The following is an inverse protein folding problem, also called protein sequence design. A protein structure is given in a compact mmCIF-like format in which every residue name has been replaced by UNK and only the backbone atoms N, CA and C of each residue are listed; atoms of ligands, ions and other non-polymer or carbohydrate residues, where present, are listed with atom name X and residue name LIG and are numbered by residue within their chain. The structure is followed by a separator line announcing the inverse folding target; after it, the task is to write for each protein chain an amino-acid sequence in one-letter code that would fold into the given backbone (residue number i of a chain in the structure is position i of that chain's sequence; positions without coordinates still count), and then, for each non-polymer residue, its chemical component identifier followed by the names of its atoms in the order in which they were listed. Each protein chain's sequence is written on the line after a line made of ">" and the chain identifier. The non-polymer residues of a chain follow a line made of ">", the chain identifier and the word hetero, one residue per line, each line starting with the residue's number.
data_IF_627201836393
#
_entry.id   IF_627201836393
#
_cell.length_a   1.000
_cell.length_b   1.000
_cell.length_c   1.000
_cell.angle_alpha   90.00
_cell.angle_beta   90.00
_cell.angle_gamma   90.00
#
_symmetry.space_group_name_H-M   'P 1'
#
loop_
_entity.id
_entity.type
_entity.pdbx_description
1 polymer ?
#
# COMPACT_ATOMS: atom_id res chain seq x y z
N UNK A 1 27.37 -61.92 -15.35
CA UNK A 1 26.86 -60.95 -15.89
C UNK A 1 27.24 -59.29 -15.73
N UNK A 2 28.27 -58.97 -15.51
CA UNK A 2 28.50 -57.11 -15.07
C UNK A 2 27.84 -56.68 -16.56
N UNK A 3 26.97 -55.40 -15.99
CA UNK A 3 27.22 -54.35 -17.27
C UNK A 3 26.43 -52.65 -16.07
N UNK A 4 27.87 -52.20 -16.60
CA UNK A 4 28.69 -51.64 -15.99
C UNK A 4 27.57 -49.98 -15.65
N UNK A 5 27.30 -49.46 -14.44
CA UNK A 5 26.61 -48.30 -14.07
C UNK A 5 27.70 -47.28 -14.94
N UNK A 6 27.57 -46.82 -16.29
CA UNK A 6 28.06 -45.53 -16.70
C UNK A 6 27.86 -44.28 -16.04
N UNK A 7 28.57 -43.96 -15.18
CA UNK A 7 28.72 -42.32 -14.01
C UNK A 7 29.19 -41.18 -15.42
N UNK A 8 28.03 -41.25 -16.16
CA UNK A 8 28.88 -40.13 -16.81
C UNK A 8 28.79 -38.81 -15.79
N UNK A 9 30.31 -38.61 -15.62
CA UNK A 9 30.77 -37.52 -14.98
C UNK A 9 30.98 -36.37 -15.73
N UNK A 10 29.84 -35.98 -15.88
CA UNK A 10 29.83 -34.23 -16.64
C UNK A 10 30.75 -33.22 -15.06
N UNK A 11 31.70 -32.64 -15.53
CA UNK A 11 32.26 -32.28 -14.68
C UNK A 11 31.23 -30.78 -13.93
N UNK A 12 31.13 -31.04 -12.95
CA UNK A 12 30.37 -30.36 -11.84
C UNK A 12 31.43 -29.09 -11.79
N UNK A 13 31.61 -27.93 -12.79
CA UNK A 13 32.67 -27.13 -12.62
C UNK A 13 31.46 -26.05 -11.69
N UNK A 14 32.48 -24.75 -11.48
CA UNK A 14 32.25 -23.88 -10.30
C UNK A 14 30.62 -23.72 -10.04
N UNK A 15 30.04 -23.35 -11.35
CA UNK A 15 28.18 -23.08 -11.66
C UNK A 15 27.46 -24.50 -10.76
N UNK A 16 27.62 -25.77 -11.09
CA UNK A 16 27.26 -26.98 -10.16
C UNK A 16 27.30 -26.74 -8.81
N UNK A 17 28.53 -26.73 -8.47
CA UNK A 17 29.60 -26.78 -6.54
C UNK A 17 28.07 -25.21 -6.10
N UNK A 18 27.91 -24.01 -6.82
CA UNK A 18 27.12 -23.17 -6.60
C UNK A 18 25.39 -23.50 -6.57
N UNK A 19 25.20 -24.21 -7.49
CA UNK A 19 23.90 -24.76 -7.61
C UNK A 19 23.41 -25.69 -6.36
N UNK A 20 24.63 -26.65 -6.15
CA UNK A 20 24.34 -27.31 -4.69
C UNK A 20 24.50 -26.23 -3.37
N UNK A 21 25.20 -25.50 -3.66
CA UNK A 21 25.33 -24.59 -2.53
C UNK A 21 24.54 -24.05 -2.29
N UNK A 22 23.45 -23.35 -3.07
CA UNK A 22 22.39 -22.79 -3.33
C UNK A 22 20.82 -23.43 -2.79
N UNK A 23 21.34 -24.84 -2.45
CA UNK A 23 20.81 -25.70 -2.27
C UNK A 23 20.09 -25.85 -0.73
N UNK A 24 21.19 -25.64 0.07
CA UNK A 24 21.08 -25.63 1.23
C UNK A 24 20.69 -24.64 2.36
N UNK A 25 19.77 -24.97 2.99
CA UNK A 25 19.07 -23.89 4.19
C UNK A 25 21.10 -23.06 4.64
N UNK A 26 20.54 -21.47 5.13
CA UNK A 26 21.63 -21.62 5.80
C UNK A 26 20.93 -19.74 6.38
N UNK A 27 21.84 -19.91 7.24
CA UNK A 27 21.36 -18.91 8.59
C UNK A 27 20.50 -20.19 9.51
N UNK A 28 20.61 -19.95 10.89
CA UNK A 28 19.50 -20.52 12.21
C UNK A 28 20.76 -20.86 13.08
N UNK A 29 21.84 -20.74 13.69
CA UNK A 29 22.98 -21.17 14.74
C UNK A 29 22.15 -20.17 16.00
N UNK A 30 22.25 -19.21 15.16
CA UNK A 30 21.70 -18.02 16.60
C UNK A 30 20.86 -17.68 16.61
N UNK A 31 19.49 -18.15 16.02
CA UNK A 31 18.05 -17.41 16.41
C UNK A 31 17.62 -17.94 17.81
N UNK A 32 16.78 -16.90 17.44
CA UNK A 32 15.99 -17.05 19.42
C UNK A 32 15.61 -18.41 19.63
N UNK A 33 14.63 -18.88 19.91
CA UNK A 33 13.70 -19.96 20.54
C UNK A 33 12.35 -19.27 19.66
N UNK A 34 11.91 -18.33 20.64
CA UNK A 34 10.94 -17.37 20.16
C UNK A 34 10.99 -16.33 19.58
N UNK A 35 10.00 -15.34 19.17
CA UNK A 35 9.85 -14.11 18.95
C UNK A 35 8.29 -13.17 19.36
N UNK A 36 8.71 -11.97 19.99
CA UNK A 36 7.50 -11.35 20.39
C UNK A 36 6.56 -11.09 18.81
N UNK A 37 5.28 -10.98 18.99
CA UNK A 37 4.11 -10.52 17.67
C UNK A 37 3.33 -9.98 18.09
N UNK A 38 2.24 -9.19 17.20
CA UNK A 38 1.29 -8.58 17.25
C UNK A 38 0.49 -9.72 17.25
N UNK A 39 -1.01 -9.83 17.64
CA UNK A 39 -2.01 -10.76 17.58
C UNK A 39 -3.26 -10.06 17.61
N UNK A 40 -4.46 -9.99 16.51
CA UNK A 40 -5.55 -10.00 17.27
C UNK A 40 -6.55 -11.28 17.69
N UNK A 41 -6.48 -11.32 18.60
CA UNK A 41 -7.53 -12.68 19.49
C UNK A 41 -8.54 -12.64 19.19
N UNK A 42 -9.27 -11.43 19.43
CA UNK A 42 -10.63 -11.13 19.07
C UNK A 42 -11.08 -10.01 18.37
N UNK A 43 -12.14 -10.35 16.93
CA UNK A 43 -12.03 -8.78 16.39
C UNK A 43 -13.21 -8.07 16.51
N UNK A 44 -13.64 -6.59 16.60
CA UNK A 44 -14.66 -6.03 16.74
C UNK A 44 -14.51 -5.00 15.70
N UNK A 45 -15.86 -4.60 15.60
CA UNK A 45 -15.86 -3.68 14.18
C UNK A 45 -15.77 -1.78 15.13
N UNK A 46 -15.79 -1.63 16.19
CA UNK A 46 -15.41 -0.40 16.87
C UNK A 46 -13.75 -1.56 17.55
N UNK A 47 -12.57 -0.67 17.06
CA UNK A 47 -11.36 -0.98 17.81
C UNK A 47 -11.00 -0.80 18.86
N UNK A 48 -11.89 0.08 19.47
CA UNK A 48 -11.54 0.16 21.33
C UNK A 48 -12.26 -1.11 22.05
N UNK A 49 -12.91 -1.98 21.60
CA UNK A 49 -13.05 -2.97 21.55
C UNK A 49 -12.68 -4.39 21.25
N UNK A 50 -12.01 -4.69 20.29
CA UNK A 50 -11.11 -5.38 20.07
C UNK A 50 -10.07 -5.58 21.11
N UNK A 51 -9.79 -6.85 21.00
CA UNK A 51 -8.85 -7.69 21.82
C UNK A 51 -7.40 -8.00 21.29
N UNK A 52 -6.46 -7.23 21.18
CA UNK A 52 -5.68 -6.89 20.04
C UNK A 52 -4.22 -7.15 21.21
N UNK A 53 -3.52 -8.04 21.22
CA UNK A 53 -2.19 -8.71 22.79
C UNK A 53 -0.57 -8.54 21.81
N UNK A 54 0.14 -8.17 22.44
CA UNK A 54 1.91 -9.21 22.00
C UNK A 54 1.77 -10.41 22.66
N UNK A 55 1.75 -11.21 21.60
CA UNK A 55 2.10 -12.56 22.41
C UNK A 55 4.17 -12.21 22.43
N UNK A 56 4.37 -12.95 23.80
CA UNK A 56 5.88 -12.58 24.12
C UNK A 56 6.87 -13.88 23.44
N UNK A 57 6.03 -14.96 23.63
CA UNK A 57 6.93 -15.92 23.07
C UNK A 57 6.20 -16.69 22.01
N UNK A 58 6.41 -16.18 21.06
CA UNK A 58 5.51 -17.09 19.88
C UNK A 58 6.43 -18.08 19.32
N UNK A 59 6.14 -19.15 17.97
CA UNK A 59 7.30 -19.82 18.07
C UNK A 59 7.83 -19.28 16.64
N UNK A 60 9.01 -19.78 16.01
CA UNK A 60 9.82 -18.80 15.09
C UNK A 60 8.95 -19.74 13.89
N UNK A 61 9.09 -18.95 12.93
CA UNK A 61 8.04 -20.21 11.28
C UNK A 61 8.89 -20.84 10.94
N UNK A 62 8.87 -22.28 10.56
CA UNK A 62 9.55 -23.33 9.71
C UNK A 62 9.37 -23.08 8.13
N UNK A 63 10.28 -22.13 7.88
CA UNK A 63 10.93 -22.25 6.74
C UNK A 63 10.97 -23.41 5.30
N UNK A 64 10.05 -22.72 4.36
CA UNK A 64 9.97 -23.55 3.23
C UNK A 64 10.83 -23.57 2.26
N UNK A 65 11.09 -24.20 1.48
CA UNK A 65 11.82 -24.30 -0.17
C UNK A 65 11.01 -22.61 -0.71
N UNK A 66 12.67 -21.55 -0.73
CA UNK A 66 12.37 -20.85 -1.53
C UNK A 66 11.76 -19.29 -0.74
N UNK A 67 11.73 -19.95 0.53
CA UNK A 67 11.08 -18.70 1.64
C UNK A 67 12.48 -18.22 2.83
N UNK A 68 12.33 -17.15 3.22
CA UNK A 68 13.31 -16.43 3.94
C UNK A 68 12.19 -15.85 5.33
N UNK A 69 13.49 -15.92 6.65
CA UNK A 69 13.10 -15.37 7.56
C UNK A 69 14.07 -13.96 7.63
N UNK A 70 13.28 -13.23 7.58
CA UNK A 70 13.36 -11.61 8.56
C UNK A 70 13.75 -11.55 9.88
N UNK A 71 14.45 -10.76 9.99
CA UNK A 71 15.27 -10.36 11.67
C UNK A 71 14.57 -8.52 11.64
N UNK A 72 13.32 -8.18 12.10
CA UNK A 72 12.39 -7.45 11.78
C UNK A 72 12.60 -6.02 12.69
N UNK A 73 13.20 -5.14 11.81
CA UNK A 73 13.38 -3.67 12.27
C UNK A 73 12.07 -2.65 12.69
N UNK A 74 11.29 -2.25 11.67
CA UNK A 74 10.30 -1.23 12.00
C UNK A 74 9.31 -0.97 10.97
N UNK A 75 7.90 -0.99 11.32
CA UNK A 75 6.80 -1.76 10.75
C UNK A 75 5.95 -0.06 10.10
N UNK A 76 5.09 0.21 8.75
CA UNK A 76 4.31 1.11 8.40
C UNK A 76 3.02 0.44 9.18
N UNK A 77 2.32 1.03 10.06
CA UNK A 77 0.62 1.35 10.14
C UNK A 77 -0.35 1.93 8.94
N UNK A 78 -0.96 0.93 8.49
CA UNK A 78 -1.85 1.52 7.59
C UNK A 78 -3.63 0.96 7.86
N UNK A 79 -4.36 1.56 7.19
CA UNK A 79 -5.53 1.43 7.29
C UNK A 79 -5.99 0.28 6.83
N UNK A 80 -5.35 -0.35 5.98
CA UNK A 80 -5.43 -2.18 6.03
C UNK A 80 -4.72 -3.61 7.03
N UNK A 81 -4.26 -2.74 8.08
CA UNK A 81 -3.43 -3.42 8.74
C UNK A 81 -4.93 -3.57 10.05
N UNK A 82 -5.45 -2.58 10.60
CA UNK A 82 -6.48 -2.63 11.29
C UNK A 82 -7.91 -3.03 10.44
N UNK A 83 -7.91 -2.66 9.19
CA UNK A 83 -8.96 -3.67 8.60
C UNK A 83 -9.17 -4.61 9.03
N UNK A 84 -8.40 -5.76 9.30
CA UNK A 84 -8.41 -6.85 9.69
C UNK A 84 -8.95 -7.15 11.18
N UNK A 85 -8.70 -5.92 12.31
CA UNK A 85 -9.33 -5.98 13.57
C UNK A 85 -10.50 -5.93 13.78
N UNK A 86 -11.16 -5.10 12.40
CA UNK A 86 -12.59 -5.31 12.62
C UNK A 86 -14.11 -6.31 12.27
N UNK A 87 -13.51 -6.99 12.06
CA UNK A 87 -14.10 -8.48 11.88
C UNK A 87 -13.13 -9.40 11.83
N UNK A 88 -14.04 -10.83 11.45
CA UNK A 88 -13.51 -12.17 11.72
C UNK A 88 -13.08 -12.18 9.98
N UNK A 89 -11.60 -12.47 9.98
CA UNK A 89 -11.30 -12.60 8.55
C UNK A 89 -11.89 -13.99 8.52
N UNK A 90 -12.59 -14.06 7.24
CA UNK A 90 -13.35 -15.12 6.53
C UNK A 90 -12.15 -16.10 6.49
N UNK A 91 -10.78 -16.37 6.36
CA UNK A 91 -9.63 -17.32 6.27
C UNK A 91 -9.24 -17.52 7.29
N UNK A 92 -9.07 -17.14 8.81
CA UNK A 92 -8.36 -17.04 9.77
C UNK A 92 -8.70 -17.94 10.99
N UNK A 93 -8.09 -18.34 11.84
CA UNK A 93 -8.01 -18.72 13.03
C UNK A 93 -7.68 -17.91 14.28
N UNK A 94 -7.94 -17.92 15.25
CA UNK A 94 -7.33 -16.74 16.23
C UNK A 94 -6.33 -17.96 16.85
N UNK A 95 -5.42 -17.11 17.71
CA UNK A 95 -4.70 -15.86 17.25
C UNK A 95 -4.46 -15.36 16.27
N UNK A 96 -4.92 -14.13 15.32
CA UNK A 96 -4.38 -13.99 14.09
C UNK A 96 -3.43 -12.90 14.06
N UNK A 97 -1.56 -13.33 13.34
CA UNK A 97 -0.62 -12.12 13.13
C UNK A 97 -0.89 -10.50 12.59
N UNK A 98 -0.84 -9.80 13.01
CA UNK A 98 -1.31 -8.45 12.20
C UNK A 98 0.19 -7.51 11.32
N UNK A 99 0.03 -7.03 10.82
CA UNK A 99 0.31 -6.04 9.65
C UNK A 99 0.87 -6.79 8.35
N UNK A 100 0.97 -6.15 7.27
CA UNK A 100 0.83 -6.31 5.82
C UNK A 100 2.10 -5.98 5.38
N UNK A 101 2.99 -5.11 5.81
CA UNK A 101 3.86 -4.65 5.12
C UNK A 101 5.56 -4.59 5.90
N UNK A 102 6.66 -5.21 5.16
CA UNK A 102 8.11 -5.13 6.40
C UNK A 102 9.21 -4.93 5.51
N UNK A 103 10.57 -4.62 6.50
CA UNK A 103 11.46 -4.87 5.87
C UNK A 103 12.19 -5.35 7.12
N UNK A 104 13.75 -5.33 6.62
CA UNK A 104 14.56 -5.67 8.05
C UNK A 104 15.82 -6.25 7.38
N UNK A 105 16.95 -7.53 8.05
CA UNK A 105 17.38 -8.22 7.73
C UNK A 105 17.20 -9.93 7.30
N UNK A 106 17.39 -10.79 6.33
CA UNK A 106 17.31 -12.17 6.07
C UNK A 106 18.31 -12.48 7.16
N UNK A 107 17.94 -13.30 8.02
CA UNK A 107 18.59 -14.01 9.01
C UNK A 107 18.74 -15.76 8.59
N UNK A 108 17.62 -16.00 7.87
CA UNK A 108 17.42 -17.40 7.72
C UNK A 108 16.92 -17.71 6.60
N UNK A 109 17.54 -18.90 5.39
CA UNK A 109 16.71 -19.35 4.73
C UNK A 109 16.53 -20.59 4.59
N UNK A 110 15.47 -20.74 3.37
CA UNK A 110 14.76 -22.28 3.49
C UNK A 110 15.29 -22.82 2.40
N UNK A 111 16.59 -22.08 1.61
CA UNK A 111 17.38 -22.67 0.81
C UNK A 111 16.28 -22.60 -0.85
N UNK A 112 17.04 -22.80 -1.61
CA UNK A 112 16.80 -22.73 -3.36
C UNK A 112 17.04 -21.13 -3.82
N UNK A 113 17.04 -21.03 -5.02
CA UNK A 113 17.51 -20.43 -6.21
C UNK A 113 16.85 -18.82 -5.54
N UNK A 114 15.95 -19.36 -5.76
CA UNK A 114 15.42 -17.51 -5.22
C UNK A 114 15.45 -16.82 -4.38
N UNK A 115 16.56 -17.74 -3.03
CA UNK A 115 16.72 -17.05 -2.03
C UNK A 115 18.25 -16.60 -1.65
N UNK A 116 19.37 -17.04 -2.87
CA UNK A 116 20.29 -17.15 -3.27
C UNK A 116 21.08 -15.67 -3.30
N UNK A 117 22.29 -15.67 -1.81
CA UNK A 117 22.47 -14.54 -1.51
C UNK A 117 21.41 -13.04 -0.70
N UNK A 118 20.30 -14.02 -0.34
CA UNK A 118 19.55 -13.15 -0.05
C UNK A 118 19.70 -13.07 2.00
N UNK A 119 20.65 -13.98 2.25
CA UNK A 119 20.90 -13.72 3.41
C UNK A 119 21.88 -12.63 4.04
N UNK A 120 22.07 -12.16 5.47
CA UNK A 120 22.09 -10.51 5.71
C UNK A 120 22.34 -9.31 4.26
N UNK A 121 21.01 -9.68 3.65
CA UNK A 121 20.83 -8.29 2.92
C UNK A 121 19.53 -7.91 3.92
N UNK A 122 19.34 -6.37 3.50
CA UNK A 122 18.48 -5.36 3.87
C UNK A 122 17.32 -6.00 2.74
N UNK A 123 16.32 -6.74 3.46
CA UNK A 123 15.42 -6.95 2.11
C UNK A 123 13.57 -6.65 2.48
N UNK A 124 12.86 -6.14 1.59
CA UNK A 124 11.58 -5.80 2.00
C UNK A 124 10.24 -6.84 1.54
N UNK A 125 9.28 -6.86 2.80
CA UNK A 125 8.42 -7.48 2.22
C UNK A 125 6.98 -7.46 2.54
N UNK A 126 6.17 -7.64 1.59
CA UNK A 126 4.60 -7.63 1.61
C UNK A 126 4.02 -9.50 1.53
N UNK A 127 4.05 -10.17 2.77
CA UNK A 127 3.17 -11.59 2.90
C UNK A 127 1.99 -11.61 3.33
N UNK A 128 1.24 -10.41 3.63
CA UNK A 128 -0.04 -9.87 3.69
C UNK A 128 -0.68 -10.18 5.42
N UNK A 129 0.39 -10.69 6.01
CA UNK A 129 0.27 -10.79 7.81
C UNK A 129 1.24 -11.06 8.19
N UNK A 130 1.50 -10.36 9.64
CA UNK A 130 2.46 -10.69 10.65
C UNK A 130 3.90 -10.18 10.08
N UNK A 131 3.62 -8.85 10.02
CA UNK A 131 4.74 -8.25 9.36
C UNK A 131 5.58 -6.30 9.66
N UNK A 132 5.26 -6.53 11.53
CA UNK A 132 5.55 -5.06 11.62
C UNK A 132 6.78 -5.32 11.86
N UNK A 133 7.57 -4.57 10.67
CA UNK A 133 9.29 -4.27 10.40
C UNK A 133 9.18 -3.69 9.37
N UNK A 134 10.69 -3.50 9.09
CA UNK A 134 11.49 -2.00 8.22
C UNK A 134 11.01 -1.68 7.12
N UNK A 135 10.27 -1.02 6.61
CA UNK A 135 8.96 -0.79 5.31
C UNK A 135 10.03 -0.95 4.06
N UNK A 136 9.33 -2.17 3.37
CA UNK A 136 8.63 -1.80 2.04
C UNK A 136 7.13 -1.34 2.16
N UNK A 137 6.53 -0.11 1.41
CA UNK A 137 5.32 0.95 1.76
C UNK A 137 4.38 0.62 -0.06
N UNK A 138 3.65 0.39 0.50
CA UNK A 138 2.45 0.30 -0.29
C UNK A 138 2.23 1.38 -1.09
N UNK A 139 2.22 2.43 -0.47
CA UNK A 139 1.70 3.57 -1.02
C UNK A 139 2.56 4.32 -2.02
N UNK A 140 4.05 4.39 -2.00
CA UNK A 140 4.36 4.50 -3.34
C UNK A 140 4.60 3.32 -4.49
N UNK A 141 3.90 2.47 -4.54
CA UNK A 141 3.82 1.76 -5.60
C UNK A 141 2.55 1.71 -6.12
N UNK A 142 1.46 2.06 -5.14
CA UNK A 142 0.44 2.07 -5.35
C UNK A 142 0.29 3.80 -5.89
N UNK A 143 0.80 4.70 -5.43
CA UNK A 143 0.95 6.18 -6.38
C UNK A 143 1.69 5.56 -7.82
N UNK A 144 1.98 5.28 -8.09
CA UNK A 144 3.00 4.79 -9.66
C UNK A 144 2.24 3.81 -9.92
N UNK A 145 1.30 2.80 -9.57
CA UNK A 145 0.13 2.08 -10.54
C UNK A 145 -0.99 2.92 -10.35
N UNK A 146 -1.33 4.31 -10.02
CA UNK A 146 -2.21 5.19 -10.40
C UNK A 146 -2.26 5.80 -11.34
N UNK A 147 -0.91 6.36 -11.26
CA UNK A 147 -0.40 7.18 -12.25
C UNK A 147 0.15 6.51 -13.87
N UNK A 148 0.68 5.49 -13.64
CA UNK A 148 0.77 4.38 -14.88
C UNK A 148 -0.41 3.68 -15.19
N UNK A 149 -1.83 3.74 -14.52
CA UNK A 149 -3.01 3.50 -14.92
C UNK A 149 -3.64 4.52 -15.55
N UNK A 150 -3.05 5.64 -15.31
CA UNK A 150 -3.76 7.15 -15.82
C UNK A 150 -3.31 7.13 -17.05
N UNK A 151 -1.90 7.00 -17.34
CA UNK A 151 -0.91 7.24 -18.46
C UNK A 151 -1.59 6.02 -19.50
N UNK A 152 -1.98 4.89 -19.28
CA UNK A 152 -2.21 3.79 -19.46
C UNK A 152 -3.89 3.79 -20.54
N UNK A 153 -4.33 4.81 -19.76
CA UNK A 153 -6.07 5.21 -20.33
C UNK A 153 -5.82 6.44 -20.72
N UNK A 154 -4.37 7.27 -21.27
CA UNK A 154 -4.21 8.46 -21.95
C UNK A 154 -5.06 9.61 -21.30
N UNK A 155 -5.19 9.40 -19.86
CA UNK A 155 -6.16 10.75 -18.43
C UNK A 155 -4.70 11.27 -18.79
N UNK A 156 -5.45 12.76 -18.73
CA UNK A 156 -3.95 13.94 -18.15
C UNK A 156 -4.56 14.05 -16.99
N UNK A 157 -5.92 14.58 -16.45
CA UNK A 157 -6.08 14.57 -14.83
C UNK A 157 -6.65 13.37 -14.56
N UNK A 158 -6.75 13.50 -13.19
CA UNK A 158 -7.23 12.45 -12.17
C UNK A 158 -7.89 12.86 -10.75
N UNK A 159 -9.12 12.48 -10.27
CA UNK A 159 -9.43 12.80 -8.93
C UNK A 159 -8.91 11.93 -8.22
N UNK A 160 -8.66 12.33 -6.52
CA UNK A 160 -7.56 11.46 -5.45
C UNK A 160 -8.74 11.79 -4.48
N UNK A 161 -9.23 11.25 -3.54
CA UNK A 161 -10.74 11.31 -2.38
C UNK A 161 -8.95 11.05 -1.35
N UNK A 162 -9.54 11.44 -0.02
CA UNK A 162 -8.92 11.18 0.88
C UNK A 162 -7.04 11.59 0.82
N UNK A 163 -6.87 12.85 0.47
CA UNK A 163 -5.88 13.54 -0.23
C UNK A 163 -5.04 13.67 1.06
N UNK A 164 -5.25 14.18 2.01
CA UNK A 164 -4.31 14.11 3.18
C UNK A 164 -3.68 13.03 3.76
N UNK A 165 -3.82 12.03 3.42
CA UNK A 165 -3.31 11.09 3.48
C UNK A 165 -1.87 10.89 2.86
N UNK A 166 -0.69 9.70 3.71
CA UNK A 166 0.66 9.89 3.23
C UNK A 166 0.33 9.25 1.70
N UNK A 167 -0.27 8.46 1.46
CA UNK A 167 -0.25 8.21 -0.37
C UNK A 167 -0.97 9.44 -0.79
N UNK A 168 -2.01 10.37 -0.48
CA UNK A 168 -2.33 11.32 -1.19
C UNK A 168 -1.13 12.24 -1.18
N UNK A 169 -0.20 12.67 -0.31
CA UNK A 169 0.66 13.62 -0.28
C UNK A 169 1.98 13.16 -0.92
N UNK A 170 1.92 11.65 -1.24
CA UNK A 170 3.02 11.28 -1.73
C UNK A 170 2.62 11.59 -3.26
N UNK A 171 1.29 11.08 -3.55
CA UNK A 171 0.43 11.39 -4.91
C UNK A 171 0.28 12.71 -5.42
N UNK A 172 0.97 13.93 -4.52
CA UNK A 172 1.10 15.26 -4.85
C UNK A 172 1.75 16.03 -4.76
N UNK A 173 2.82 15.18 -5.03
CA UNK A 173 4.88 14.98 -4.90
C UNK A 173 4.91 14.30 -6.67
N UNK A 174 4.10 13.40 -6.60
CA UNK A 174 5.05 12.26 -7.64
C UNK A 174 4.08 12.65 -8.98
N UNK A 175 2.62 13.08 -9.35
CA UNK A 175 2.34 13.15 -10.19
C UNK A 175 2.07 14.12 -11.11
N UNK A 176 3.20 15.61 -11.31
CA UNK A 176 3.88 16.31 -12.25
C UNK A 176 4.70 15.60 -12.90
N UNK A 177 5.47 14.60 -12.02
CA UNK A 177 6.43 14.03 -12.65
C UNK A 177 6.20 13.04 -13.97
N UNK A 178 4.99 12.43 -13.66
CA UNK A 178 4.59 11.55 -14.45
C UNK A 178 3.60 12.22 -15.56
N UNK A 179 3.41 13.46 -15.52
CA UNK A 179 1.95 14.38 -16.77
C UNK A 179 0.90 13.96 -16.46
N UNK A 180 0.53 14.24 -15.36
CA UNK A 180 -0.94 13.84 -15.02
C UNK A 180 -1.37 14.81 -13.28
N UNK A 181 -2.09 15.55 -14.26
CA UNK A 181 -2.50 16.92 -12.87
C UNK A 181 -3.84 15.92 -11.60
N UNK A 182 -3.71 16.64 -10.58
CA UNK A 182 -4.36 15.56 -9.70
C UNK A 182 -5.63 16.85 -9.25
N UNK A 183 -6.96 16.40 -8.82
CA UNK A 183 -7.43 17.26 -8.37
C UNK A 183 -7.78 16.33 -6.96
N UNK A 184 -7.12 17.12 -5.90
CA UNK A 184 -6.71 16.32 -4.73
C UNK A 184 -8.30 16.69 -3.81
N UNK A 185 -8.79 15.72 -3.10
CA UNK A 185 -9.98 16.02 -2.25
C UNK A 185 -9.67 15.57 -1.06
N UNK A 186 -10.10 16.86 -0.09
CA UNK A 186 -9.84 16.57 1.50
C UNK A 186 -11.13 17.37 1.70
N UNK A 187 -11.19 17.15 3.55
CA UNK A 187 -12.45 17.10 4.19
C UNK A 187 -12.01 18.29 4.77
N UNK A 188 -10.84 18.85 5.29
CA UNK A 188 -10.18 20.40 6.40
C UNK A 188 -9.89 21.14 5.52
N UNK A 189 -9.62 22.86 6.09
CA UNK A 189 -9.48 23.49 5.16
C UNK A 189 -7.76 23.40 5.71
N UNK A 190 -7.21 23.52 6.63
CA UNK A 190 -5.85 23.27 6.86
C UNK A 190 -5.31 22.13 6.43
N UNK A 191 -5.62 21.13 6.09
CA UNK A 191 -5.29 20.27 4.89
C UNK A 191 -5.00 20.98 3.00
N UNK A 192 -6.34 21.25 2.99
CA UNK A 192 -5.97 22.31 1.58
C UNK A 192 -4.51 23.10 1.57
N UNK A 193 -4.24 23.84 2.33
CA UNK A 193 -3.51 24.54 2.51
C UNK A 193 -1.73 24.05 2.55
N UNK A 194 -1.78 22.56 3.11
CA UNK A 194 -0.43 21.81 3.14
C UNK A 194 -0.44 21.12 2.12
N UNK A 195 -1.48 20.65 1.11
CA UNK A 195 -1.35 19.84 -0.12
C UNK A 195 -0.89 21.04 -1.10
N UNK A 196 -1.25 22.35 -0.81
CA UNK A 196 -0.94 23.32 -1.79
C UNK A 196 0.65 23.74 -1.06
N UNK A 197 1.19 23.71 -0.10
CA UNK A 197 2.62 23.57 -0.01
C UNK A 197 3.52 22.57 -0.58
N UNK A 198 2.96 21.43 -0.20
CA UNK A 198 3.22 19.84 -0.79
C UNK A 198 3.83 19.90 -2.21
N UNK A 199 2.58 20.57 -3.22
CA UNK A 199 2.56 20.43 -4.40
C UNK A 199 3.35 21.68 -5.00
N UNK A 200 4.09 22.33 -4.53
CA UNK A 200 5.12 23.46 -4.28
C UNK A 200 6.70 22.90 -4.75
N UNK A 201 6.70 21.68 -3.85
CA UNK A 201 8.03 21.30 -3.74
C UNK A 201 8.19 19.99 -5.04
N UNK A 202 6.54 19.48 -5.51
CA UNK A 202 7.04 19.16 -6.43
C UNK A 202 7.89 18.99 -7.79
N UNK A 203 8.59 18.03 -7.96
CA UNK A 203 9.56 17.88 -8.79
C UNK A 203 9.46 17.14 -10.18
N UNK A 204 10.34 18.11 -11.32
CA UNK A 204 10.34 17.66 -13.11
C UNK A 204 10.39 18.38 -14.06
N UNK A 205 10.52 18.49 -15.08
CA UNK A 205 10.39 19.04 -16.11
C UNK A 205 9.14 19.03 -16.42
N UNK A 206 7.83 18.60 -16.35
CA UNK A 206 6.73 18.84 -16.29
C UNK A 206 5.60 19.76 -15.39
N UNK A 207 6.34 19.91 -14.05
CA UNK A 207 5.75 20.21 -13.20
C UNK A 207 5.52 22.47 -13.38
N UNK A 208 6.32 22.43 -14.35
CA UNK A 208 6.22 24.37 -15.28
C UNK A 208 4.52 24.03 -16.09
N UNK A 209 4.20 22.66 -16.65
CA UNK A 209 3.48 23.14 -17.98
C UNK A 209 2.05 22.35 -17.26
N UNK A 210 2.10 21.95 -15.38
CA UNK A 210 0.36 21.08 -15.26
C UNK A 210 0.18 22.06 -14.39
N UNK A 211 0.61 23.92 -14.50
CA UNK A 211 -0.16 24.76 -12.83
C UNK A 211 -0.13 24.49 -12.02
N UNK A 212 -0.98 25.21 -11.01
CA UNK A 212 -1.17 25.27 -9.47
C UNK A 212 -1.85 24.04 -9.25
N UNK A 213 -0.80 23.05 -8.00
CA UNK A 213 -1.92 22.14 -7.47
C UNK A 213 -3.26 22.42 -7.35
N UNK A 214 -4.49 21.49 -7.87
CA UNK A 214 -5.35 21.74 -7.29
C UNK A 214 -5.89 20.88 -6.60
N UNK A 215 -6.47 21.42 -5.47
CA UNK A 215 -7.36 20.91 -4.02
C UNK A 215 -8.25 21.52 -3.66
N UNK A 216 -9.41 20.82 -3.25
CA UNK A 216 -11.09 20.73 -3.19
C UNK A 216 -11.76 20.27 -1.44
N UNK A 217 -11.82 21.17 -0.71
CA UNK A 217 -13.00 20.89 0.35
C UNK A 217 -13.96 20.70 0.30
N UNK A 218 -14.26 19.12 0.43
CA UNK A 218 -15.43 18.51 0.59
C UNK A 218 -16.46 18.92 1.52
N UNK A 219 -15.82 19.20 2.36
CA UNK A 219 -17.19 20.15 3.43
C UNK A 219 -17.20 21.26 3.30
N UNK A 220 -16.87 22.13 2.03
CA UNK A 220 -17.42 23.46 1.59
C UNK A 220 -18.32 23.26 1.12
N UNK A 221 -19.69 24.24 1.24
CA UNK A 221 -20.96 24.40 0.71
C UNK A 221 -20.70 24.46 -1.47
N UNK A 222 -19.33 25.25 -1.52
CA UNK A 222 -19.04 25.69 -3.07
C UNK A 222 -18.54 24.33 -3.43
N UNK A 223 -17.84 23.08 -2.74
CA UNK A 223 -17.23 21.97 -3.29
C UNK A 223 -17.94 21.26 -4.71
N UNK A 224 -19.23 21.26 -4.76
CA UNK A 224 -20.11 20.75 -5.44
C UNK A 224 -19.95 21.55 -7.32
N UNK A 225 -19.83 23.13 -7.22
CA UNK A 225 -19.33 23.77 -7.87
C UNK A 225 -18.14 23.46 -8.53
N UNK A 226 -17.27 23.72 -7.49
CA UNK A 226 -15.79 23.92 -7.76
C UNK A 226 -15.56 22.30 -8.68
N UNK A 227 -16.04 21.43 -7.95
CA UNK A 227 -15.73 19.73 -8.47
C UNK A 227 -16.29 20.03 -10.28
N UNK A 228 -17.67 20.24 -10.20
CA UNK A 228 -17.70 20.55 -12.11
C UNK A 228 -17.49 21.34 -12.45
N UNK A 229 -16.61 22.48 -12.20
CA UNK A 229 -15.23 23.44 -12.86
C UNK A 229 -14.31 22.61 -13.19
N UNK A 230 -13.40 22.12 -12.47
CA UNK A 230 -12.47 21.39 -12.67
C UNK A 230 -12.89 20.02 -13.33
N UNK A 231 -13.68 19.38 -13.09
CA UNK A 231 -13.75 18.09 -13.95
C UNK A 231 -14.28 18.56 -15.52
N UNK A 232 -14.73 19.77 -15.84
CA UNK A 232 -15.01 20.19 -16.98
C UNK A 232 -13.48 20.79 -18.02
N UNK A 233 -12.63 21.88 -16.80
CA UNK A 233 -11.36 22.54 -17.31
C UNK A 233 -10.30 21.47 -17.99
N UNK A 234 -9.97 20.32 -16.58
CA UNK A 234 -9.10 19.46 -16.77
C UNK A 234 -9.87 18.03 -18.10
N UNK A 235 -11.00 18.01 -18.07
CA UNK A 235 -11.76 17.13 -19.35
C UNK A 235 -11.89 15.99 -18.10
N UNK A 236 -11.32 15.42 -16.85
CA UNK A 236 -11.07 14.72 -16.08
C UNK A 236 -12.53 13.41 -16.46
N UNK A 237 -12.08 12.14 -16.80
CA UNK A 237 -12.24 10.64 -17.22
C UNK A 237 -11.90 9.48 -16.16
N UNK A 238 -11.25 10.28 -14.69
CA UNK A 238 -10.60 9.13 -14.01
C UNK A 238 -10.51 9.38 -12.37
N UNK A 239 -11.16 8.64 -11.64
CA UNK A 239 -11.52 9.05 -10.25
C UNK A 239 -10.43 7.73 -9.46
N UNK A 240 -10.14 7.97 -8.07
CA UNK A 240 -9.51 7.36 -7.54
C UNK A 240 -9.99 7.28 -6.35
N UNK A 241 -10.88 6.96 -5.57
CA UNK A 241 -11.93 6.89 -4.21
C UNK A 241 -11.37 5.86 -2.74
N UNK A 242 -10.92 6.59 -1.76
CA UNK A 242 -10.97 6.08 -0.42
C UNK A 242 -11.82 6.00 0.30
N UNK A 243 -13.36 6.77 0.41
CA UNK A 243 -13.68 7.05 1.05
C UNK A 243 -15.22 5.75 1.13
N UNK A 244 -15.32 5.54 -0.16
CA UNK A 244 -16.66 4.35 -0.34
C UNK A 244 -17.76 5.46 -0.11
N UNK A 245 -18.91 4.82 -0.29
CA UNK A 245 -20.37 5.09 -0.08
C UNK A 245 -20.77 6.10 -1.18
N UNK A 246 -21.19 7.40 -0.61
CA UNK A 246 -21.57 8.18 -1.44
C UNK A 246 -20.71 8.96 -2.06
N UNK A 247 -19.29 8.84 -1.57
CA UNK A 247 -18.40 9.93 -2.10
C UNK A 247 -17.65 9.22 -3.70
N UNK A 248 -18.30 7.80 -3.79
CA UNK A 248 -17.68 7.34 -4.92
C UNK A 248 -19.25 6.94 -5.71
N UNK A 249 -20.82 7.21 -5.68
CA UNK A 249 -21.68 7.87 -6.11
C UNK A 249 -21.64 8.97 -7.10
N UNK A 250 -21.11 9.86 -6.06
CA UNK A 250 -21.11 11.52 -6.33
C UNK A 250 -20.64 11.42 -7.38
N UNK A 251 -18.87 10.88 -6.92
CA UNK A 251 -17.57 11.12 -8.66
C UNK A 251 -18.44 10.25 -9.92
N UNK A 252 -19.01 8.89 -9.45
CA UNK A 252 -19.54 7.95 -10.87
C UNK A 252 -20.50 9.39 -11.33
N UNK A 253 -21.53 10.39 -10.69
CA UNK A 253 -22.57 11.02 -10.94
C UNK A 253 -21.87 12.32 -12.03
N UNK A 254 -20.88 13.01 -11.10
CA UNK A 254 -20.70 14.14 -11.88
C UNK A 254 -19.54 14.25 -13.15
N UNK A 255 -19.01 13.02 -12.96
CA UNK A 255 -17.80 12.54 -14.23
C UNK A 255 -18.38 12.58 -15.18
N UNK A 256 -17.87 12.55 -16.35
CA UNK A 256 -18.71 12.90 -17.84
C UNK A 256 -18.87 11.32 -18.35
N UNK A 257 -19.52 10.93 -19.37
CA UNK A 257 -19.33 9.27 -20.04
C UNK A 257 -18.05 8.86 -20.63
N UNK A 258 -18.45 7.79 -20.23
CA UNK A 258 -17.03 6.46 -20.62
C UNK A 258 -16.26 7.25 -19.40
N UNK A 259 -16.04 6.97 -18.35
CA UNK A 259 -15.76 7.47 -17.27
C UNK A 259 -15.30 6.28 -16.38
N UNK A 260 -14.48 5.99 -15.86
CA UNK A 260 -14.15 5.48 -14.58
C UNK A 260 -13.63 5.74 -13.08
N UNK A 261 -14.54 5.16 -11.85
CA UNK A 261 -14.28 5.55 -10.65
C UNK A 261 -13.67 4.03 -9.77
N UNK A 262 -11.96 4.28 -9.48
CA UNK A 262 -11.27 3.37 -9.39
C UNK A 262 -11.80 3.44 -7.56
N UNK A 263 -11.95 2.05 -7.15
CA UNK A 263 -12.33 2.24 -5.37
C UNK A 263 -11.00 1.39 -4.89
N UNK A 264 -10.61 2.24 -4.17
CA UNK A 264 -8.94 1.39 -3.41
C UNK A 264 -9.12 1.54 -1.68
N UNK A 265 -9.91 1.84 -1.03
CA UNK A 265 -10.19 2.26 -0.19
C UNK A 265 -11.53 2.21 0.62
N UNK A 266 -12.04 1.96 1.99
CA UNK A 266 -13.02 2.36 2.75
C UNK A 266 -13.08 3.16 3.80
N UNK A 267 -12.92 4.28 3.78
CA UNK A 267 -12.80 5.31 4.87
C UNK A 267 -13.83 6.08 5.59
N UNK A 268 -15.36 5.56 5.00
CA UNK A 268 -16.14 5.91 5.70
C UNK A 268 -16.85 5.65 6.74
N UNK A 269 -17.73 6.36 7.32
CA UNK A 269 -17.94 5.52 9.22
C UNK A 269 -19.41 4.94 9.61
N UNK A 270 -20.03 4.44 8.23
CA UNK A 270 -20.95 4.24 8.53
C UNK A 270 -22.11 3.42 7.72
N UNK A 271 -21.27 3.74 6.29
CA UNK A 271 -21.91 2.38 5.28
C UNK A 271 -20.61 1.32 4.83
N UNK A 272 -19.78 1.47 5.47
CA UNK A 272 -18.78 1.05 4.96
C UNK A 272 -18.29 0.01 5.13
N UNK A 273 -18.84 -1.16 4.39
CA UNK A 273 -18.42 -1.79 3.35
C UNK A 273 -19.13 -2.29 1.42
N UNK A 274 -19.94 -0.81 1.48
CA UNK A 274 -20.63 -1.16 0.31
C UNK A 274 -20.44 0.53 -0.74
N UNK A 275 -20.57 0.41 -1.76
CA UNK A 275 -20.96 1.94 -2.53
C UNK A 275 -22.35 2.16 -2.61
N UNK A 276 -22.79 3.32 -2.33
CA UNK A 276 -24.03 3.42 -2.36
C UNK A 276 -24.23 5.40 -3.24
N UNK A 277 -25.44 5.85 -3.56
CA UNK A 277 -25.79 6.50 -4.26
C UNK A 277 -25.40 6.58 -6.29
N UNK A 278 -24.96 5.11 -6.54
CA UNK A 278 -24.40 5.14 -8.05
C UNK A 278 -25.72 5.30 -9.22
N UNK A 279 -25.92 6.23 -10.23
CA UNK A 279 -26.64 6.03 -10.92
C UNK A 279 -26.58 5.07 -12.18
N UNK A 280 -27.58 4.20 -11.54
CA UNK A 280 -27.74 3.01 -12.69
C UNK A 280 -27.89 3.23 -13.85
N UNK A 281 -28.32 4.27 -14.46
CA UNK A 281 -28.75 4.62 -15.49
C UNK A 281 -27.08 5.46 -16.37
N UNK A 282 -25.90 5.68 -16.01
CA UNK A 282 -25.09 6.11 -16.12
C UNK A 282 -23.89 4.67 -16.39
N UNK A 283 -24.70 3.85 -15.27
CA UNK A 283 -23.46 2.61 -16.01
C UNK A 283 -24.33 1.61 -17.26
N UNK A 284 -25.51 1.79 -17.45
CA UNK A 284 -25.89 1.39 -18.44
C UNK A 284 -25.89 2.22 -19.70
N UNK A 285 -26.33 3.45 -19.89
CA UNK A 285 -26.44 4.05 -21.04
C UNK A 285 -25.36 5.13 -21.23
N UNK A 286 -24.05 5.43 -20.40
CA UNK A 286 -23.27 6.49 -20.31
C UNK A 286 -22.15 5.80 -19.89
N UNK A 287 -22.33 4.37 -20.01
CA UNK A 287 -21.10 3.64 -20.40
C UNK A 287 -19.96 3.58 -18.91
N UNK A 288 -20.05 4.73 -17.85
CA UNK A 288 -19.40 4.94 -17.11
C UNK A 288 -19.18 3.72 -16.35
N UNK A 289 -17.83 3.56 -15.35
CA UNK A 289 -17.12 2.43 -14.70
C UNK A 289 -17.18 2.42 -13.37
N UNK A 290 -17.54 1.53 -12.47
CA UNK A 290 -16.68 1.50 -11.47
C UNK A 290 -15.87 0.43 -10.72
N UNK A 291 -14.95 0.48 -11.08
CA UNK A 291 -13.93 -0.97 -10.47
C UNK A 291 -13.24 -0.92 -9.68
N UNK A 292 -12.94 -1.79 -8.77
CA UNK A 292 -11.94 -2.12 -7.75
C UNK A 292 -10.30 -2.29 -7.86
N UNK A 293 -9.96 -1.58 -7.14
CA UNK A 293 -8.10 -0.98 -7.62
C UNK A 293 -7.05 -1.74 -6.30
N UNK A 294 -6.31 -2.49 -6.97
CA UNK A 294 -5.44 -3.12 -6.12
C UNK A 294 -4.16 -3.34 -6.21
N UNK A 295 -2.94 -2.56 -5.93
CA UNK A 295 -1.36 -2.76 -6.63
C UNK A 295 -1.10 -3.56 -7.39
N UNK A 296 -1.53 -4.97 -7.00
CA UNK A 296 -0.65 -5.98 -7.54
C UNK A 296 -1.27 -7.03 -8.90
N UNK A 297 -2.70 -6.19 -9.01
CA UNK A 297 -3.91 -6.21 -10.00
C UNK A 297 -3.85 -4.91 -11.17
N UNK A 298 -3.61 -4.00 -10.45
CA UNK A 298 -3.14 -2.77 -11.55
C UNK A 298 -1.75 -3.21 -12.37
N UNK A 299 -0.82 -3.43 -11.61
CA UNK A 299 0.30 -3.77 -12.29
C UNK A 299 0.26 -5.32 -13.79
N UNK A 300 -0.62 -5.89 -13.10
CA UNK A 300 -1.00 -6.78 -14.25
C UNK A 300 -1.63 -6.55 -15.41
N UNK A 301 -2.83 -5.54 -15.04
CA UNK A 301 -3.51 -5.47 -15.82
C UNK A 301 -2.95 -4.19 -17.14
N UNK A 302 -1.36 -4.48 -16.86
CA UNK A 302 -0.35 -3.28 -17.68
C UNK A 302 0.13 -4.19 -19.03
N UNK A 303 -0.98 -5.33 -18.72
CA UNK A 303 -0.08 -6.81 -19.86
C UNK A 303 1.15 -7.07 -19.58
N UNK A 304 1.87 -7.68 -20.83
CA UNK A 304 3.08 -8.75 -20.30
C UNK A 304 4.39 -8.28 -19.87
N UNK A 305 4.17 -6.81 -19.95
CA UNK A 305 5.25 -6.09 -19.02
C UNK A 305 4.89 -5.54 -17.84
N UNK A 306 4.19 -6.15 -17.55
CA UNK A 306 3.37 -5.74 -15.96
C UNK A 306 4.38 -6.18 -14.52
N UNK A 307 5.46 -6.66 -14.54
CA UNK A 307 6.42 -7.19 -13.33
C UNK A 307 7.61 -6.40 -13.86
N UNK A 308 7.93 -6.16 -15.10
CA UNK A 308 9.30 -5.08 -15.59
C UNK A 308 8.73 -3.78 -15.10
N UNK A 309 7.96 -3.44 -15.56
CA UNK A 309 6.99 -2.18 -14.75
C UNK A 309 7.02 -1.73 -13.66
N UNK A 310 6.57 -3.18 -12.55
CA UNK A 310 6.90 -3.06 -11.28
C UNK A 310 8.28 -2.76 -10.54
N UNK A 311 9.30 -3.44 -11.66
CA UNK A 311 10.61 -3.57 -11.00
C UNK A 311 11.12 -2.51 -10.91
N UNK A 312 10.82 -1.37 -12.66
CA UNK A 312 11.28 -0.02 -12.77
C UNK A 312 10.65 0.71 -12.01
N UNK A 313 9.39 0.62 -11.37
CA UNK A 313 8.62 1.67 -10.47
C UNK A 313 9.66 1.59 -8.90
N UNK A 314 9.70 -0.13 -8.76
CA UNK A 314 10.88 0.24 -7.53
C UNK A 314 12.07 0.44 -7.44
N UNK A 315 12.80 1.11 -8.48
CA UNK A 315 13.79 1.28 -8.88
C UNK A 315 13.89 2.83 -8.78
N UNK A 316 13.26 3.58 -9.21
CA UNK A 316 12.90 4.68 -9.03
C UNK A 316 12.59 5.11 -7.49
N UNK A 317 11.20 4.13 -7.31
CA UNK A 317 10.89 4.79 -5.72
C UNK A 317 11.93 4.53 -4.96
N UNK A 318 12.29 3.47 -5.09
CA UNK A 318 14.18 3.31 -4.17
C UNK A 318 14.87 4.80 -4.30
N UNK A 319 15.43 4.96 -5.13
CA UNK A 319 15.70 6.42 -5.35
C UNK A 319 15.55 7.73 -4.75
N UNK A 320 13.75 7.68 -4.95
CA UNK A 320 13.16 9.32 -4.08
C UNK A 320 12.74 8.85 -2.97
N UNK A 321 12.98 7.90 -2.25
CA UNK A 321 12.59 7.54 -0.84
C UNK A 321 12.99 9.14 -0.20
N UNK A 322 13.48 9.96 -0.17
CA UNK A 322 13.81 10.93 0.60
C UNK A 322 13.94 12.28 -0.05
N UNK A 323 12.90 12.14 -0.61
CA UNK A 323 12.32 12.97 -1.17
C UNK A 323 10.87 13.55 -2.14
N UNK A 324 10.58 12.40 -3.25
CA UNK A 324 9.25 12.62 -3.39
C UNK A 324 8.48 11.53 -2.68
N UNK A 325 9.14 10.56 -2.27
CA UNK A 325 8.40 9.55 -1.12
C UNK A 325 8.36 9.60 0.27
N UNK A 326 9.56 10.82 0.25
CA UNK A 326 9.78 10.97 1.79
C UNK A 326 8.37 11.25 2.44
N UNK A 327 8.57 10.63 3.80
CA UNK A 327 7.38 10.46 4.82
C UNK A 327 7.86 10.47 6.58
N UNK A 328 6.73 11.48 6.96
CA UNK A 328 7.55 11.52 8.06
C UNK A 328 6.75 10.51 9.19
N UNK A 329 8.11 9.44 9.87
CA UNK A 329 6.77 8.81 11.06
C UNK A 329 7.36 9.02 12.41
N UNK A 330 5.96 8.96 13.39
CA UNK A 330 6.17 8.76 14.58
C UNK A 330 6.27 7.26 15.09
N UNK A 331 7.51 7.57 15.81
CA UNK A 331 8.13 5.80 16.38
C UNK A 331 6.60 5.49 17.10
N UNK A 332 6.67 4.35 17.27
CA UNK A 332 6.13 3.55 18.66
C UNK A 332 6.65 2.36 18.43
N UNK A 333 6.40 1.61 19.74
CA UNK A 333 7.19 0.54 20.27
C UNK A 333 5.79 -0.92 20.15
N UNK A 334 6.11 -1.88 19.82
CA UNK A 334 5.35 -3.21 20.04
C UNK A 334 3.70 -2.98 20.66
N UNK A 335 4.09 -2.63 21.78
CA UNK A 335 2.85 -2.93 22.87
C UNK A 335 1.95 -1.83 22.67
N UNK A 336 2.64 -0.36 22.36
CA UNK A 336 1.84 0.69 22.02
C UNK A 336 1.13 0.46 20.65
N UNK A 337 1.28 0.12 19.53
CA UNK A 337 0.15 -0.36 18.62
C UNK A 337 -1.19 -0.41 18.83
N UNK A 338 -1.90 -1.36 19.76
CA UNK A 338 -3.22 -1.36 19.59
C UNK A 338 -3.71 -0.09 20.45
N UNK A 339 -3.18 0.54 21.06
CA UNK A 339 -3.49 1.80 21.81
C UNK A 339 -3.38 3.13 20.86
N UNK A 340 -2.66 3.31 20.19
CA UNK A 340 -2.05 4.47 19.35
C UNK A 340 -2.74 4.45 17.83
N UNK A 341 -3.38 2.72 17.46
CA UNK A 341 -4.46 2.49 16.05
C UNK A 341 -5.60 3.33 16.89
N UNK A 342 -6.13 2.84 17.85
CA UNK A 342 -6.92 3.02 18.42
C UNK A 342 -7.86 4.56 18.42
N UNK A 343 -6.43 5.11 19.36
CA UNK A 343 -6.24 6.79 19.03
C UNK A 343 -6.24 7.31 17.81
N UNK A 344 -5.88 6.86 16.52
CA UNK A 344 -6.42 7.53 14.94
C UNK A 344 -7.21 7.09 14.73
N UNK A 345 -7.81 6.27 15.01
CA UNK A 345 -9.48 5.56 14.48
C UNK A 345 -10.43 6.48 13.86
N UNK A 346 -9.98 6.46 12.33
CA UNK A 346 -11.62 7.30 11.74
C UNK A 346 -12.69 7.22 12.37
N UNK A 347 -13.54 6.00 12.74
CA UNK A 347 -14.73 6.01 13.10
C UNK A 347 -14.94 6.23 14.91
N UNK A 348 -13.74 6.79 15.55
CA UNK A 348 -14.35 6.87 16.93
C UNK A 348 -14.57 8.93 16.89
N UNK A 349 -15.68 9.11 17.46
CA UNK A 349 -15.75 10.13 17.96
C UNK A 349 -14.80 11.23 18.75
N UNK A 350 -14.43 12.33 18.22
CA UNK A 350 -13.97 13.13 18.88
C UNK A 350 -11.78 13.00 17.78
N UNK A 351 -11.80 11.91 17.44
CA UNK A 351 -10.73 11.13 17.09
C UNK A 351 -9.78 12.36 16.22
N UNK A 352 -8.44 12.37 16.72
CA UNK A 352 -7.34 13.42 15.71
C UNK A 352 -7.13 12.44 14.49
N UNK A 353 -7.51 13.27 13.60
CA UNK A 353 -7.15 12.24 12.12
C UNK A 353 -5.42 11.92 12.10
N UNK A 354 -5.50 10.65 11.61
CA UNK A 354 -4.13 10.40 11.64
C UNK A 354 -3.14 11.24 9.95
N UNK A 355 -4.28 12.65 10.19
CA UNK A 355 -3.39 13.06 8.87
C UNK A 355 -2.07 13.83 8.56
N UNK A 356 -1.49 13.89 9.70
CA UNK A 356 0.02 14.49 9.73
C UNK A 356 0.94 13.02 10.39
N UNK A 357 0.82 12.53 10.78
CA UNK A 357 2.00 11.58 10.96
C UNK A 357 1.50 10.29 10.91
N UNK A 358 2.44 9.37 9.79
CA UNK A 358 2.44 8.10 9.75
C UNK A 358 3.36 7.54 10.95
N UNK A 359 2.37 6.53 11.48
CA UNK A 359 2.62 5.55 12.36
C UNK A 359 3.83 4.50 12.13
N UNK A 360 5.22 4.26 12.68
CA UNK A 360 6.19 2.76 12.39
C UNK A 360 6.33 2.34 13.54
N UNK A 361 6.40 1.37 13.90
CA UNK A 361 6.21 0.32 14.77
C UNK A 361 7.69 0.11 15.04
N UNK A 362 8.35 -0.20 16.05
CA UNK A 362 9.80 -0.32 16.01
C UNK A 362 10.20 -1.13 17.04
N UNK A 363 11.01 -2.15 16.39
CA UNK A 363 11.65 -3.03 17.08
C UNK A 363 13.09 -3.02 17.79
N UNK A 364 13.50 -3.38 19.19
CA UNK A 364 14.34 -3.19 19.84
C UNK A 364 15.39 -4.07 19.41
#
# INVERSE_FOLDING_TARGET
>A
MQFDAVWASLAFGALGCLLLLACRRRGGKDLPKAMRRLVVVEPNADLALARVVVEEEAPLPVLKRGQVLIKVCAASINPSDYGAWRARSAKGEYPLPTGQECSGVVVATGGGVSTLGLLGRRVAAFPGSGTYADYFFINPLTVVAMLLTARAKRAKAIIHTGASSALGQMLCKAAPGFGVEVVHVTHRQQHVEMLHRLGATARGPQRLLLGATHVLNSSSDSYGAQLDEKIRALRVKLAFDCVAGDSAGALVAKLPPRSTVYAYGRLSRLSSSYLSAIPVIDLIYRGKKVEGFMVTRAFAKLGPLGLLRMLLAMQTIKRELQTTFATEFADVRLEEVYERVVAIDPERPGAKSATNQKLRVVFD
#
